data_IF_616940132554
#
_entry.id   IF_616940132554
#
_cell.length_a   1.000
_cell.length_b   1.000
_cell.length_c   1.000
_cell.angle_alpha   90.00
_cell.angle_beta   90.00
_cell.angle_gamma   90.00
#
_symmetry.space_group_name_H-M   'P 1'
#
loop_
_entity.id
_entity.type
_entity.pdbx_description
1 polymer ?
#
# COMPACT_ATOMS: atom_id res chain seq x y z
N UNK A 1 21.57 -43.02 42.55
CA UNK A 1 21.34 -42.46 41.59
C UNK A 1 21.36 -41.02 41.66
N UNK A 2 21.44 -40.14 40.71
CA UNK A 2 21.54 -38.55 40.95
C UNK A 2 22.54 -38.27 39.54
N UNK A 3 21.91 -38.55 38.44
CA UNK A 3 22.25 -37.69 37.17
C UNK A 3 21.82 -36.54 37.56
N UNK A 4 21.88 -35.49 37.72
CA UNK A 4 21.81 -34.00 37.87
C UNK A 4 22.33 -33.27 36.63
N UNK A 5 21.21 -33.80 35.54
CA UNK A 5 21.05 -33.16 33.80
C UNK A 5 21.54 -31.89 33.96
N UNK A 6 22.86 -31.88 33.43
CA UNK A 6 23.03 -30.59 32.20
C UNK A 6 21.63 -29.78 31.60
N UNK A 7 21.48 -29.10 32.01
CA UNK A 7 20.33 -27.68 31.83
C UNK A 7 21.32 -27.11 30.58
N UNK A 8 20.96 -26.73 29.70
CA UNK A 8 21.39 -25.73 28.79
C UNK A 8 20.82 -24.80 29.24
N UNK A 9 21.90 -23.82 29.67
CA UNK A 9 21.56 -22.37 29.90
C UNK A 9 20.51 -21.94 28.30
N UNK A 10 19.77 -21.58 28.64
CA UNK A 10 18.75 -20.75 27.71
C UNK A 10 19.26 -19.38 27.39
N UNK A 11 20.07 -19.37 26.32
CA UNK A 11 20.78 -18.03 25.53
C UNK A 11 19.11 -16.97 25.51
N UNK A 12 19.50 -16.28 26.46
CA UNK A 12 18.59 -15.53 26.73
C UNK A 12 18.91 -14.26 25.27
N UNK A 13 18.81 -14.38 24.67
CA UNK A 13 19.03 -13.64 23.39
C UNK A 13 18.54 -11.94 23.38
N UNK A 14 19.26 -10.65 24.04
CA UNK A 14 18.96 -9.48 23.88
C UNK A 14 17.28 -9.60 23.36
N UNK A 15 16.41 -9.26 23.25
CA UNK A 15 15.30 -8.19 22.49
C UNK A 15 16.15 -7.13 22.59
N UNK A 16 17.36 -6.88 20.97
CA UNK A 16 17.66 -5.69 20.52
C UNK A 16 16.57 -4.72 20.77
N UNK A 17 17.62 -3.88 21.73
CA UNK A 17 16.45 -2.55 21.35
C UNK A 17 16.65 -1.64 20.53
N UNK A 18 15.87 -1.15 18.96
CA UNK A 18 16.39 -0.63 17.94
C UNK A 18 16.67 0.80 19.12
N UNK A 19 17.96 1.20 18.49
CA UNK A 19 17.73 2.47 18.78
C UNK A 19 16.97 3.55 18.39
N UNK A 20 16.84 4.67 18.25
CA UNK A 20 15.10 5.93 18.32
C UNK A 20 16.16 6.40 16.62
N UNK A 21 17.45 6.55 16.57
CA UNK A 21 17.51 5.97 14.99
C UNK A 21 17.48 5.34 14.20
N UNK A 22 17.50 3.60 14.71
CA UNK A 22 17.00 2.90 13.75
C UNK A 22 15.62 2.89 13.65
N UNK A 23 14.92 2.92 14.18
CA UNK A 23 13.50 3.16 14.40
C UNK A 23 13.08 4.42 13.01
N UNK A 24 13.50 5.32 13.29
CA UNK A 24 13.64 6.46 12.28
C UNK A 24 13.77 5.76 10.72
N UNK A 25 14.90 5.22 11.01
CA UNK A 25 15.31 5.01 9.21
C UNK A 25 14.48 4.11 8.71
N UNK A 26 13.64 2.56 9.56
CA UNK A 26 13.12 2.04 9.43
C UNK A 26 11.67 2.63 9.32
N UNK A 27 11.36 3.20 9.26
CA UNK A 27 9.86 3.97 9.32
C UNK A 27 10.31 4.75 7.68
N UNK A 28 11.06 5.64 7.67
CA UNK A 28 11.91 6.46 6.33
C UNK A 28 11.43 5.39 5.23
N UNK A 29 12.21 3.95 5.51
CA UNK A 29 11.85 3.10 4.27
C UNK A 29 10.85 2.41 4.32
N UNK A 30 10.14 2.29 4.98
CA UNK A 30 8.41 2.00 4.65
C UNK A 30 7.74 2.88 4.27
N UNK A 31 7.74 4.17 4.46
CA UNK A 31 7.45 5.44 3.76
C UNK A 31 7.60 5.38 2.56
N UNK A 32 8.45 5.37 2.15
CA UNK A 32 9.43 5.07 0.86
C UNK A 32 8.87 3.80 -0.31
N UNK A 33 8.73 2.66 0.46
CA UNK A 33 8.12 1.46 -0.57
C UNK A 33 6.44 1.73 -0.47
N UNK A 34 5.84 2.67 0.65
CA UNK A 34 4.81 2.41 0.47
C UNK A 34 4.07 3.36 -0.44
N UNK A 35 4.92 4.72 -1.05
CA UNK A 35 5.09 5.85 -2.08
C UNK A 35 5.25 4.86 -3.15
N UNK A 36 6.47 4.18 -3.47
CA UNK A 36 6.30 3.47 -5.03
C UNK A 36 5.38 2.36 -5.18
N UNK A 37 4.68 1.84 -4.20
CA UNK A 37 3.28 0.83 -4.26
C UNK A 37 2.11 1.89 -4.74
N UNK A 38 2.06 2.88 -4.04
CA UNK A 38 0.85 3.79 -4.92
C UNK A 38 1.41 4.51 -5.96
N UNK A 39 2.53 4.82 -6.56
CA UNK A 39 3.03 5.07 -8.01
C UNK A 39 2.42 4.10 -8.99
N UNK A 40 2.91 2.60 -8.85
CA UNK A 40 2.61 1.79 -9.52
C UNK A 40 1.21 1.34 -9.59
N UNK A 41 0.53 1.21 -8.52
CA UNK A 41 -0.92 1.51 -8.60
C UNK A 41 -1.51 2.39 -8.96
N UNK A 42 -1.05 3.46 -9.27
CA UNK A 42 -1.80 4.64 -10.24
C UNK A 42 -1.24 4.25 -11.46
N UNK A 43 -0.27 4.05 -12.12
CA UNK A 43 -0.12 3.63 -13.08
C UNK A 43 -0.93 2.82 -13.90
N UNK A 44 -1.13 1.55 -13.37
CA UNK A 44 -1.54 0.73 -13.72
C UNK A 44 -3.27 0.84 -13.81
N UNK A 45 -3.86 1.63 -12.65
CA UNK A 45 -5.38 2.39 -13.10
C UNK A 45 -5.52 3.12 -14.76
N UNK A 46 -4.31 4.20 -14.69
CA UNK A 46 -4.15 4.89 -15.52
C UNK A 46 -4.29 4.30 -16.98
N UNK A 47 -3.43 3.12 -16.87
CA UNK A 47 -3.52 2.01 -18.49
C UNK A 47 -4.94 1.01 -18.25
N UNK A 48 -5.40 1.35 -16.92
CA UNK A 48 -6.79 0.57 -16.89
C UNK A 48 -7.86 1.11 -17.71
N UNK A 49 -7.71 2.67 -17.28
CA UNK A 49 -8.84 3.67 -17.78
C UNK A 49 -8.77 4.11 -19.12
N UNK A 50 -7.51 4.04 -19.72
CA UNK A 50 -7.23 4.19 -21.27
C UNK A 50 -7.83 3.17 -21.85
N UNK A 51 -7.37 1.60 -21.59
CA UNK A 51 -8.23 0.78 -21.87
C UNK A 51 -9.85 0.53 -22.08
N UNK A 52 -10.50 0.98 -20.95
CA UNK A 52 -11.73 1.38 -20.71
C UNK A 52 -12.52 2.48 -21.98
N UNK A 53 -11.91 3.61 -21.90
CA UNK A 53 -11.80 4.62 -23.08
C UNK A 53 -12.02 4.21 -24.37
N UNK A 54 -10.74 3.25 -24.89
CA UNK A 54 -10.95 2.33 -26.42
C UNK A 54 -11.97 1.57 -26.36
N UNK A 55 -12.34 0.51 -25.00
CA UNK A 55 -13.53 0.07 -25.24
C UNK A 55 -14.96 -0.10 -24.89
N UNK A 56 -14.94 1.77 -24.88
CA UNK A 56 -16.44 2.57 -24.67
C UNK A 56 -17.09 2.12 -25.89
N UNK A 57 -16.83 2.01 -27.03
CA UNK A 57 -17.76 1.74 -28.68
C UNK A 57 -18.59 0.29 -28.15
N UNK A 58 -17.95 -1.08 -27.47
CA UNK A 58 -18.36 -2.52 -27.55
C UNK A 58 -18.60 -2.65 -26.26
N UNK A 59 -18.39 -2.77 -24.80
CA UNK A 59 -18.53 -2.27 -23.70
C UNK A 59 -19.45 -1.37 -23.09
N UNK A 60 -20.58 -1.53 -22.45
CA UNK A 60 -20.88 -0.74 -21.46
C UNK A 60 -20.83 -0.55 -20.32
N UNK A 61 -21.06 0.43 -20.05
CA UNK A 61 -19.85 0.60 -18.92
C UNK A 61 -18.58 1.36 -18.53
N UNK A 62 -18.18 0.64 -20.02
CA UNK A 62 -16.47 1.41 -20.05
C UNK A 62 -16.48 3.12 -19.74
N UNK A 63 -17.43 3.92 -20.10
CA UNK A 63 -17.00 5.60 -19.53
C UNK A 63 -16.79 5.36 -18.15
N UNK A 64 -17.73 4.43 -17.14
CA UNK A 64 -18.08 4.66 -15.85
C UNK A 64 -16.80 4.06 -15.22
N UNK A 65 -16.18 2.96 -15.74
CA UNK A 65 -15.13 2.23 -14.97
C UNK A 65 -13.65 3.01 -15.49
N UNK A 66 -13.69 3.78 -16.74
CA UNK A 66 -12.65 4.15 -16.81
C UNK A 66 -12.56 5.47 -16.11
N UNK A 67 -14.07 6.29 -15.65
CA UNK A 67 -13.59 7.13 -14.90
C UNK A 67 -13.23 7.10 -13.20
N UNK A 68 -14.02 6.13 -12.94
CA UNK A 68 -13.49 5.11 -11.67
C UNK A 68 -11.94 4.78 -11.97
N UNK A 69 -11.55 4.04 -12.71
CA UNK A 69 -10.05 4.08 -12.45
C UNK A 69 -9.27 5.38 -12.45
N UNK A 70 -9.63 6.39 -13.00
CA UNK A 70 -8.84 7.77 -13.09
C UNK A 70 -9.09 8.24 -11.43
N UNK A 71 -10.33 8.12 -11.30
CA UNK A 71 -10.79 8.55 -9.71
C UNK A 71 -9.19 7.63 -8.47
N UNK A 72 -9.41 6.58 -8.72
CA UNK A 72 -8.72 5.78 -7.88
C UNK A 72 -7.25 6.31 -8.68
N UNK A 73 -6.63 6.49 -9.56
CA UNK A 73 -5.05 6.83 -10.02
C UNK A 73 -4.81 7.84 -9.55
N UNK A 74 -5.40 9.21 -9.50
CA UNK A 74 -4.90 10.56 -8.59
C UNK A 74 -5.27 10.03 -7.25
N UNK A 75 -6.06 9.37 -6.60
CA UNK A 75 -5.96 9.07 -5.17
C UNK A 75 -4.84 8.47 -4.48
N UNK A 76 -4.30 7.23 -5.06
CA UNK A 76 -2.68 6.71 -5.45
C UNK A 76 -1.77 7.90 -5.38
N UNK A 77 -1.48 8.67 -6.28
CA UNK A 77 -0.75 9.46 -6.55
C UNK A 77 -0.98 10.60 -5.47
N UNK A 78 -1.71 11.34 -4.91
CA UNK A 78 -2.00 11.59 -3.84
C UNK A 78 -1.32 11.31 -2.61
N UNK A 79 -1.90 9.70 -2.24
CA UNK A 79 -0.88 8.77 -1.20
C UNK A 79 0.45 8.86 -1.68
N UNK A 80 0.95 8.46 -2.82
CA UNK A 80 2.31 8.57 -2.46
C UNK A 80 2.85 9.59 -2.47
N UNK A 81 2.15 10.94 -2.80
CA UNK A 81 2.51 11.93 -2.09
C UNK A 81 2.76 12.16 -0.85
N UNK A 82 1.42 11.67 -0.39
CA UNK A 82 1.62 12.01 1.66
C UNK A 82 2.90 11.11 2.32
N UNK A 83 3.00 9.78 1.43
CA UNK A 83 4.21 8.82 2.16
C UNK A 83 5.63 9.56 1.93
N UNK A 84 5.79 10.15 1.10
CA UNK A 84 7.05 10.69 0.48
C UNK A 84 7.47 12.26 1.64
N UNK A 85 6.40 12.72 1.73
CA UNK A 85 6.24 13.25 3.16
C UNK A 85 6.55 12.83 4.76
N UNK A 86 6.64 11.57 4.41
CA UNK A 86 6.10 11.03 5.58
C UNK A 86 5.05 10.98 6.46
N UNK A 87 4.13 10.80 5.75
CA UNK A 87 2.54 11.66 6.24
C UNK A 87 1.88 10.39 5.83
N UNK A 88 1.11 10.13 6.71
CA UNK A 88 -0.43 9.05 6.17
C UNK A 88 -1.51 10.52 5.20
N UNK A 89 -1.28 9.32 4.27
CA UNK A 89 -3.01 9.81 3.28
C UNK A 89 -3.69 10.48 4.52
N UNK A 90 -4.89 11.48 3.96
CA UNK A 90 -5.85 11.21 4.63
C UNK A 90 -7.26 10.75 4.56
N UNK A 91 -8.10 10.83 5.45
CA UNK A 91 -9.40 9.77 5.77
C UNK A 91 -10.05 9.81 4.42
N UNK A 92 -10.06 10.83 3.84
CA UNK A 92 -10.50 10.80 2.87
C UNK A 92 -9.84 10.51 1.67
N UNK A 93 -9.19 10.47 1.19
CA UNK A 93 -8.19 9.59 0.30
C UNK A 93 -8.45 8.53 0.55
N UNK A 94 -8.08 7.53 1.96
CA UNK A 94 -7.79 6.39 2.19
C UNK A 94 -9.61 5.55 2.23
N UNK A 95 -10.41 6.65 2.28
CA UNK A 95 -11.89 6.04 1.24
C UNK A 95 -12.28 6.31 0.24
N UNK A 96 -11.18 6.94 -0.74
CA UNK A 96 -11.33 7.07 -2.01
C UNK A 96 -10.90 5.71 -2.11
N UNK A 97 -9.69 5.04 -1.74
CA UNK A 97 -8.91 3.91 -2.29
C UNK A 97 -9.52 2.34 -1.81
N UNK A 98 -10.45 2.82 -0.75
CA UNK A 98 -11.31 1.17 -0.45
C UNK A 98 -12.51 1.56 -1.54
N UNK A 99 -12.89 2.59 -1.61
CA UNK A 99 -14.28 2.71 -2.85
C UNK A 99 -14.22 2.12 -4.29
N UNK A 100 -12.43 2.25 -3.90
CA UNK A 100 -12.18 2.15 -6.03
C UNK A 100 -11.14 0.59 -5.74
N UNK A 101 -10.62 0.50 -4.74
CA UNK A 101 -10.13 -1.12 -4.42
C UNK A 101 -10.91 -2.22 -4.45
N UNK A 102 -12.16 -1.74 -3.82
CA UNK A 102 -13.04 -3.40 -3.66
C UNK A 102 -13.76 -3.38 -4.90
N UNK A 103 -13.79 -4.40 -5.62
CA UNK A 103 -13.84 -4.82 -7.06
C UNK A 103 -15.62 -4.43 -6.54
N UNK A 104 -16.08 -3.20 -7.47
CA UNK A 104 -17.34 -3.31 -7.97
C UNK A 104 -17.39 -4.31 -9.56
N UNK A 105 -16.52 -5.17 -9.47
CA UNK A 105 -16.96 -6.49 -10.90
C UNK A 105 -17.97 -7.07 -10.61
N UNK A 106 -18.67 -7.18 -9.55
CA UNK A 106 -19.54 -8.26 -8.87
C UNK A 106 -20.93 -8.04 -8.96
N UNK A 107 -21.55 -7.00 -9.37
CA UNK A 107 -22.72 -6.89 -9.45
C UNK A 107 -23.45 -6.60 -10.99
#
# INVERSE_FOLDING_TARGET
>A
MGQDADRPALVRLPAARATQAELKARQAKLFEMLARTADAIARTEEERAEFYDNAAAHLPGAIERAARARRFAEAERASASAFRSHELPSEELRHVVRDCGVGADDQ
#
